data_IF_302613009576
#
_entry.id   IF_302613009576
#
_cell.length_a   1.000
_cell.length_b   1.000
_cell.length_c   1.000
_cell.angle_alpha   90.00
_cell.angle_beta   90.00
_cell.angle_gamma   90.00
#
_symmetry.space_group_name_H-M   'P 1'
#
loop_
_entity.id
_entity.type
_entity.pdbx_description
1 polymer ?
#
# COMPACT_ATOMS: atom_id res chain seq x y z
N UNK A 1 -15.45 17.41 10.02
CA UNK A 1 -13.98 18.38 10.54
C UNK A 1 -13.43 18.47 9.11
N UNK A 2 -12.12 19.10 9.37
CA UNK A 2 -11.46 19.39 8.08
C UNK A 2 -10.58 17.93 7.60
N UNK A 3 -10.62 17.71 6.18
CA UNK A 3 -9.96 16.29 5.90
C UNK A 3 -8.38 16.66 6.48
N UNK A 4 -7.55 15.36 6.55
CA UNK A 4 -6.29 15.56 7.11
C UNK A 4 -6.15 15.44 5.85
N UNK A 5 -4.26 16.26 5.69
CA UNK A 5 -3.33 16.30 4.27
C UNK A 5 -2.73 15.44 4.50
N UNK A 6 -1.89 14.76 3.08
CA UNK A 6 -0.47 14.42 3.29
C UNK A 6 0.83 14.90 3.49
N UNK A 7 1.03 15.26 4.90
CA UNK A 7 2.10 16.55 5.60
C UNK A 7 3.34 16.10 5.10
N UNK A 8 3.83 14.67 4.65
CA UNK A 8 5.31 14.26 5.14
C UNK A 8 5.12 13.82 3.37
N UNK A 9 4.74 14.36 2.63
CA UNK A 9 5.50 13.94 1.24
C UNK A 9 6.18 14.47 1.04
N UNK A 10 7.30 13.65 0.09
CA UNK A 10 8.23 14.51 0.13
C UNK A 10 8.26 15.70 -0.99
N UNK A 11 7.13 15.82 -1.87
CA UNK A 11 6.68 16.44 -2.64
C UNK A 11 6.13 17.65 -2.40
N UNK A 12 6.55 18.67 -1.85
CA UNK A 12 5.67 19.98 -1.15
C UNK A 12 4.50 20.45 -2.13
N UNK A 13 3.89 19.96 -3.13
CA UNK A 13 2.93 20.23 -3.72
C UNK A 13 1.92 19.29 -3.10
N UNK A 14 2.15 18.07 -2.80
CA UNK A 14 1.51 16.97 -2.74
C UNK A 14 0.95 17.01 -1.04
N UNK A 15 2.01 17.98 -0.24
CA UNK A 15 1.25 18.24 0.71
C UNK A 15 0.22 18.31 1.25
N UNK A 16 -0.54 18.92 0.45
CA UNK A 16 -2.42 19.55 0.82
C UNK A 16 -2.78 18.67 0.01
N UNK A 17 -2.74 17.54 0.21
CA UNK A 17 -3.66 16.58 -0.90
C UNK A 17 -3.90 15.42 0.22
N UNK A 18 -5.28 15.87 0.33
CA UNK A 18 -6.49 14.97 1.16
C UNK A 18 -5.85 13.38 1.29
N UNK A 19 -5.72 12.76 2.81
CA UNK A 19 -5.12 11.20 2.66
C UNK A 19 -6.48 10.53 2.05
N UNK A 20 -7.59 10.46 2.15
CA UNK A 20 -9.39 10.16 1.87
C UNK A 20 -8.89 10.15 0.08
N UNK A 21 -8.70 8.78 -0.69
CA UNK A 21 -8.67 8.56 -1.81
C UNK A 21 -7.37 8.89 -1.79
N UNK A 22 -6.29 8.72 -1.28
CA UNK A 22 -5.02 8.32 -1.80
C UNK A 22 -4.49 7.23 -2.54
N UNK A 23 -4.30 7.11 -3.75
CA UNK A 23 -3.93 5.96 -4.26
C UNK A 23 -2.47 5.42 -3.43
N UNK A 24 -2.55 4.33 -2.46
CA UNK A 24 -1.65 4.03 -1.98
C UNK A 24 -0.76 2.79 -2.53
N UNK A 25 -1.36 1.98 -3.68
CA UNK A 25 -0.77 0.99 -3.92
C UNK A 25 -0.88 0.42 -5.30
N UNK A 26 0.05 0.69 -5.75
CA UNK A 26 0.49 0.94 -7.36
C UNK A 26 1.40 -0.14 -8.37
N UNK A 27 1.45 -0.12 -9.19
CA UNK A 27 2.02 -0.74 -10.24
C UNK A 27 2.10 -2.30 -9.96
N UNK A 28 0.99 -2.86 -9.90
CA UNK A 28 0.79 -4.48 -9.15
C UNK A 28 0.85 -5.41 -10.51
N UNK A 29 1.84 -6.48 -10.81
CA UNK A 29 1.59 -7.26 -11.98
C UNK A 29 0.97 -8.78 -11.27
N UNK A 30 0.18 -9.32 -12.12
CA UNK A 30 -0.72 -10.78 -11.93
C UNK A 30 0.71 -11.51 -11.94
N UNK A 31 0.94 -12.56 -10.97
CA UNK A 31 2.61 -13.35 -11.10
C UNK A 31 1.74 -14.64 -11.15
N UNK A 32 0.71 -14.89 -11.09
CA UNK A 32 0.25 -16.26 -11.28
C UNK A 32 -0.74 -16.69 -9.92
N UNK A 33 -1.45 -17.58 -10.11
CA UNK A 33 -2.46 -17.59 -8.64
C UNK A 33 -2.96 -16.55 -8.52
N UNK A 34 -2.79 -16.60 -6.91
CA UNK A 34 -3.35 -16.05 -6.14
C UNK A 34 -2.49 -14.91 -5.64
N UNK A 35 -1.45 -14.26 -6.90
CA UNK A 35 -0.31 -13.43 -6.38
C UNK A 35 -0.21 -12.27 -7.04
N UNK A 36 0.32 -11.02 -6.91
CA UNK A 36 0.46 -9.95 -7.54
C UNK A 36 1.67 -9.40 -6.56
N UNK A 37 2.47 -8.82 -7.59
CA UNK A 37 4.51 -8.34 -7.64
C UNK A 37 4.71 -7.08 -7.73
N UNK A 38 5.53 -6.75 -7.83
CA UNK A 38 6.42 -5.41 -8.49
C UNK A 38 5.73 -4.27 -8.39
N UNK A 39 4.16 -4.47 -7.51
CA UNK A 39 4.02 -3.15 -6.71
C UNK A 39 4.78 -2.31 -5.67
N UNK A 40 4.22 -1.29 -5.33
CA UNK A 40 5.07 -0.11 -4.59
C UNK A 40 3.65 0.09 -3.58
N UNK A 41 4.04 0.29 -2.38
CA UNK A 41 2.83 1.06 -1.16
C UNK A 41 3.62 2.32 -0.77
N UNK A 42 3.07 3.38 -0.61
CA UNK A 42 3.04 4.61 -0.40
C UNK A 42 2.85 4.72 1.26
N UNK A 43 3.44 4.65 2.20
CA UNK A 43 3.09 5.11 3.77
C UNK A 43 2.96 6.97 3.93
N UNK A 44 1.89 7.59 3.79
CA UNK A 44 1.59 9.01 4.24
C UNK A 44 2.01 8.72 5.70
N UNK A 45 2.13 8.13 6.97
CA UNK A 45 2.95 8.78 7.85
C UNK A 45 4.38 8.78 7.47
N UNK A 46 5.29 7.38 7.49
CA UNK A 46 6.69 8.16 6.97
C UNK A 46 6.98 9.37 5.55
N UNK A 47 6.50 8.81 4.50
CA UNK A 47 6.40 10.00 3.32
C UNK A 47 7.42 8.93 2.48
N UNK A 48 7.32 8.15 2.66
CA UNK A 48 7.74 6.38 2.03
C UNK A 48 6.84 5.33 1.34
N UNK A 49 7.76 5.28 0.16
CA UNK A 49 7.66 4.33 -0.89
C UNK A 49 8.35 3.01 -0.65
N UNK A 50 7.40 1.75 -0.43
CA UNK A 50 8.23 0.63 -0.29
C UNK A 50 7.69 -0.21 -1.44
N UNK A 51 8.48 -0.95 -1.85
CA UNK A 51 7.98 -1.96 -2.60
C UNK A 51 7.12 -3.48 -1.83
N UNK A 52 6.37 -3.95 -2.82
CA UNK A 52 5.12 -4.54 -2.34
C UNK A 52 4.69 -5.66 -2.83
N UNK A 53 4.66 -6.66 -2.13
CA UNK A 53 3.18 -7.53 -2.96
C UNK A 53 2.03 -7.99 -2.22
N UNK A 54 1.41 -8.64 -2.81
CA UNK A 54 -0.39 -9.09 -2.73
C UNK A 54 -0.23 -10.46 -2.80
N UNK A 55 -0.89 -11.47 -1.44
CA UNK A 55 -1.16 -12.60 -1.42
C UNK A 55 -2.76 -13.01 -1.10
N UNK A 56 -3.83 -13.00 -2.33
CA UNK A 56 -5.08 -13.54 -1.89
C UNK A 56 -5.09 -14.86 -0.81
N UNK A 57 -5.08 -14.95 0.37
CA UNK A 57 -5.34 -15.99 1.18
C UNK A 57 -6.46 -16.58 1.22
N UNK A 58 -7.44 -16.20 1.10
CA UNK A 58 -8.95 -16.51 0.90
C UNK A 58 -9.81 -15.66 -0.09
N UNK A 59 -11.22 -16.07 -0.38
CA UNK A 59 -12.21 -15.18 -1.06
C UNK A 59 -12.36 -13.92 -0.16
N UNK A 60 -11.88 -13.79 0.99
CA UNK A 60 -12.22 -12.30 1.64
C UNK A 60 -11.10 -11.61 1.90
N UNK A 61 -9.92 -12.38 1.86
CA UNK A 61 -8.45 -11.75 2.93
C UNK A 61 -7.20 -11.41 1.79
N UNK A 62 -6.92 -10.75 2.02
CA UNK A 62 -5.41 -10.61 1.50
C UNK A 62 -4.10 -10.24 2.48
N UNK A 63 -2.91 -10.68 2.41
CA UNK A 63 -1.61 -10.51 3.02
C UNK A 63 -1.73 -9.60 1.85
N UNK A 64 -0.68 -7.96 2.60
CA UNK A 64 0.21 -7.37 2.27
C UNK A 64 1.42 -7.09 2.46
N UNK A 65 2.33 -7.13 2.07
CA UNK A 65 4.13 -7.29 2.00
C UNK A 65 4.47 -6.11 1.91
N UNK A 66 4.60 -4.86 2.32
CA UNK A 66 5.87 -3.97 2.01
C UNK A 66 6.91 -4.20 2.82
N UNK A 67 8.43 -4.00 1.61
CA UNK A 67 9.48 -4.45 2.15
C UNK A 67 10.43 -3.26 1.46
N UNK A 68 12.57 -3.16 1.71
CA UNK A 68 12.97 -2.79 0.95
C UNK A 68 13.86 -3.66 0.30
N UNK A 69 13.97 -3.97 -0.94
CA UNK A 69 15.24 -4.38 -1.31
C UNK A 69 14.68 -5.94 -1.25
N UNK A 70 15.04 -6.91 -0.79
CA UNK A 70 14.56 -8.18 -0.42
C UNK A 70 13.26 -8.58 0.44
N UNK A 71 12.66 -8.92 0.48
CA UNK A 71 10.48 -9.28 0.75
C UNK A 71 11.09 -9.48 2.48
N UNK A 72 12.40 -10.24 2.69
CA UNK A 72 12.49 -10.77 4.10
C UNK A 72 12.56 -9.30 4.99
N UNK A 73 12.84 -8.39 4.64
CA UNK A 73 13.00 -7.04 5.66
C UNK A 73 11.88 -6.04 5.10
N UNK A 74 10.77 -6.70 5.80
CA UNK A 74 9.73 -5.97 5.67
C UNK A 74 8.59 -5.91 6.35
N UNK A 75 7.28 -5.32 6.56
CA UNK A 75 6.27 -6.09 7.26
C UNK A 75 4.64 -6.36 6.37
N UNK A 76 4.36 -7.14 6.97
CA UNK A 76 3.16 -7.73 6.72
C UNK A 76 2.01 -7.44 7.43
N UNK A 77 0.74 -6.56 6.51
CA UNK A 77 -0.94 -6.61 7.00
C UNK A 77 -1.52 -7.77 6.32
N UNK A 78 -2.78 -8.18 7.27
CA UNK A 78 -4.10 -8.78 6.62
C UNK A 78 -5.43 -7.99 5.93
N UNK A 79 -5.29 -7.83 4.88
CA UNK A 79 -6.64 -6.97 4.96
C UNK A 79 -8.14 -7.74 4.81
N UNK A 80 -8.89 -7.60 5.15
CA UNK A 80 -10.01 -8.10 4.94
C UNK A 80 -11.29 -7.53 4.55
N UNK A 81 -11.57 -8.29 3.65
CA UNK A 81 -12.94 -7.49 2.81
C UNK A 81 -14.01 -7.17 3.46
N UNK A 82 -14.37 -5.72 3.92
CA UNK A 82 -15.85 -5.68 4.45
C UNK A 82 -16.84 -6.36 3.41
N UNK A 83 -17.86 -7.01 4.29
CA UNK A 83 -19.42 -6.69 3.98
C UNK A 83 -19.74 -5.81 3.59
N UNK A 84 -20.53 -5.76 2.67
CA UNK A 84 -21.83 -4.12 2.56
C UNK A 84 -23.12 -5.26 3.14
#
# INVERSE_FOLDING_TARGET
GKPKVDINNPDAINRTHPLIGLNMLLGFEHSGGNKWEKGTIYDPESGKTYSCKIELINATTINIRGYIGISLIGRSDTWKKVSG
#
